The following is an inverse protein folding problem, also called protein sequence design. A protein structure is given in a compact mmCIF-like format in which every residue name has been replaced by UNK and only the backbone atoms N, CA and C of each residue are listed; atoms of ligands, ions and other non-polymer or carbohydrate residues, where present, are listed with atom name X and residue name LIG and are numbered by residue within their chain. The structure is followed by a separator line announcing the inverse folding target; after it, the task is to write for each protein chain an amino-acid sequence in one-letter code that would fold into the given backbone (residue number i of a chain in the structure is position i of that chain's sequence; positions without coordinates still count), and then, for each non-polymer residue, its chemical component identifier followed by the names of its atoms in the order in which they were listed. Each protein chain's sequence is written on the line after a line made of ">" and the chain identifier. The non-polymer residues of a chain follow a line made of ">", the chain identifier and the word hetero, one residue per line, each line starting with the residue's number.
data_IF_964429172193
#
_entry.id   IF_964429172193
#
_cell.length_a   1.000
_cell.length_b   1.000
_cell.length_c   1.000
_cell.angle_alpha   90.00
_cell.angle_beta   90.00
_cell.angle_gamma   90.00
#
_symmetry.space_group_name_H-M   'P 1'
#
loop_
_entity.id
_entity.type
_entity.pdbx_description
1 polymer ?
#
# COMPACT_ATOMS: atom_id res chain seq x y z
N UNK A 1 17.17 8.08 -20.80
CA UNK A 1 17.98 7.81 -19.48
C UNK A 1 17.72 8.95 -19.03
N UNK A 2 18.19 10.27 -19.30
CA UNK A 2 17.73 11.39 -19.09
C UNK A 2 16.62 11.89 -18.39
N UNK A 3 15.21 11.71 -19.12
CA UNK A 3 13.70 12.04 -18.48
C UNK A 3 13.41 10.90 -17.49
N UNK A 4 14.02 9.68 -17.50
CA UNK A 4 13.33 8.70 -16.16
C UNK A 4 14.21 9.37 -15.00
N UNK A 5 15.80 9.49 -15.06
CA UNK A 5 16.08 10.15 -13.85
C UNK A 5 15.73 11.70 -13.49
N UNK A 6 15.30 12.38 -14.62
CA UNK A 6 14.55 13.57 -14.12
C UNK A 6 13.28 13.07 -12.98
N UNK A 7 12.27 12.53 -13.85
CA UNK A 7 11.40 11.97 -13.25
C UNK A 7 11.15 11.08 -12.12
N UNK A 8 12.40 10.72 -11.83
CA UNK A 8 12.83 9.84 -10.61
C UNK A 8 13.16 11.12 -9.29
N UNK A 9 13.97 11.73 -9.76
CA UNK A 9 14.30 12.94 -8.57
C UNK A 9 13.21 14.24 -8.39
N UNK A 10 12.32 13.96 -9.79
CA UNK A 10 11.21 14.67 -9.03
C UNK A 10 9.88 14.18 -7.99
N UNK A 11 9.49 12.85 -8.76
CA UNK A 11 8.14 12.42 -7.76
C UNK A 11 9.21 11.92 -6.48
N UNK A 12 10.42 11.38 -6.47
CA UNK A 12 10.95 11.28 -5.34
C UNK A 12 10.74 13.07 -3.92
N UNK A 13 11.57 13.78 -4.78
CA UNK A 13 11.00 15.07 -3.79
C UNK A 13 10.27 15.34 -3.96
N UNK A 14 9.00 15.47 -4.79
CA UNK A 14 7.07 15.48 -4.42
C UNK A 14 7.13 15.19 -3.67
N UNK A 15 7.55 13.07 -3.58
CA UNK A 15 6.58 12.64 -2.66
C UNK A 15 7.26 12.90 -0.96
N UNK A 16 8.77 13.46 -0.67
CA UNK A 16 9.15 14.16 0.19
C UNK A 16 8.64 15.78 0.79
N UNK A 17 8.40 15.87 -0.16
CA UNK A 17 7.58 17.53 0.62
C UNK A 17 6.52 17.78 0.41
N UNK A 18 5.53 17.11 -0.17
CA UNK A 18 4.26 17.28 -0.20
C UNK A 18 3.13 17.14 1.19
N UNK A 19 2.04 17.45 1.56
CA UNK A 19 1.24 17.35 2.03
C UNK A 19 0.74 15.97 1.96
N UNK A 20 0.42 14.88 2.73
CA UNK A 20 0.07 13.70 2.40
C UNK A 20 -1.43 13.60 2.45
N UNK A 21 -1.86 14.83 3.33
CA UNK A 21 -3.02 14.91 3.71
C UNK A 21 -3.52 15.19 4.99
N UNK A 22 -2.92 15.95 5.79
CA UNK A 22 -2.24 15.84 7.45
C UNK A 22 -3.75 16.64 7.74
N UNK A 23 -4.61 15.99 8.98
CA UNK A 23 -5.59 16.44 9.00
C UNK A 23 -5.98 17.20 10.56
N UNK A 24 -6.20 18.19 10.96
CA UNK A 24 -6.48 19.33 11.91
C UNK A 24 -7.55 19.77 12.01
N UNK A 25 -7.74 19.68 13.81
CA UNK A 25 -9.47 19.93 14.05
C UNK A 25 -10.27 20.88 13.05
N UNK A 26 -9.72 21.92 12.93
CA UNK A 26 -10.28 23.07 12.44
C UNK A 26 -10.64 22.49 10.84
N UNK A 27 -9.86 22.01 10.12
CA UNK A 27 -9.92 21.33 8.83
C UNK A 27 -11.34 20.45 8.88
N UNK A 28 -12.04 20.31 9.92
CA UNK A 28 -13.13 18.94 10.12
C UNK A 28 -13.90 19.93 9.96
N UNK A 29 -13.99 21.13 9.65
CA UNK A 29 -15.55 22.37 8.89
C UNK A 29 -16.68 20.63 8.50
N UNK A 30 -17.49 21.60 9.16
CA UNK A 30 -18.85 20.74 8.31
C UNK A 30 -19.00 20.55 6.80
N UNK A 31 -18.52 21.14 5.72
CA UNK A 31 -18.41 21.68 4.60
C UNK A 31 -17.16 20.14 4.19
N UNK A 32 -15.71 20.28 4.49
CA UNK A 32 -14.79 19.70 4.28
C UNK A 32 -15.16 18.35 5.20
N UNK A 33 -15.58 18.05 6.05
CA UNK A 33 -16.23 16.66 6.77
C UNK A 33 -17.10 16.05 5.47
N UNK A 34 -18.18 16.44 5.43
CA UNK A 34 -19.18 16.40 4.90
C UNK A 34 -18.74 15.76 2.90
N UNK A 35 -17.31 16.73 2.75
CA UNK A 35 -16.88 15.74 1.50
C UNK A 35 -15.80 14.97 1.44
N UNK A 36 -14.99 14.98 2.74
CA UNK A 36 -14.33 13.23 3.15
C UNK A 36 -14.92 11.98 2.96
N UNK A 37 -16.39 12.48 4.10
CA UNK A 37 -17.45 11.25 3.99
C UNK A 37 -17.79 10.99 3.12
N UNK A 38 -18.20 11.78 1.94
CA UNK A 38 -18.49 10.99 0.94
C UNK A 38 -17.95 10.49 0.03
N UNK A 39 -16.76 11.02 0.26
CA UNK A 39 -15.46 10.31 -0.79
C UNK A 39 -15.05 8.57 -0.27
N UNK A 40 -15.11 8.79 1.26
CA UNK A 40 -15.24 7.89 1.79
C UNK A 40 -16.22 7.64 3.20
N UNK A 41 -16.85 6.83 2.57
CA UNK A 41 -18.37 6.39 3.58
C UNK A 41 -17.88 5.60 4.74
N UNK A 42 -18.54 5.72 6.13
CA UNK A 42 -18.05 4.18 6.80
C UNK A 42 -18.24 3.19 6.01
N UNK A 43 -17.99 1.94 6.13
CA UNK A 43 -18.50 0.78 5.80
C UNK A 43 -18.74 -0.30 7.30
N UNK A 44 -18.74 0.08 8.80
CA UNK A 44 -19.16 -0.18 9.76
C UNK A 44 -18.57 -1.39 10.06
N UNK A 45 -17.37 -1.82 9.27
CA UNK A 45 -16.73 -3.07 9.64
C UNK A 45 -15.52 -2.55 9.87
N UNK A 46 -14.48 -2.20 8.84
CA UNK A 46 -13.52 -1.93 9.10
C UNK A 46 -12.90 -0.34 9.74
N UNK A 47 -14.05 0.34 9.22
CA UNK A 47 -13.73 1.97 9.55
C UNK A 47 -15.44 2.33 9.95
N UNK A 48 -15.92 2.86 11.08
CA UNK A 48 -16.58 3.21 11.91
C UNK A 48 -16.46 4.89 12.75
N UNK A 49 -17.18 5.52 12.73
CA UNK A 49 -17.06 6.42 13.35
C UNK A 49 -16.29 6.51 14.85
N UNK A 50 -14.66 6.93 15.14
CA UNK A 50 -14.15 6.82 16.50
C UNK A 50 -13.45 7.90 16.55
N UNK A 51 -13.09 8.51 17.58
CA UNK A 51 -11.98 10.27 17.69
C UNK A 51 -10.56 9.26 17.56
N UNK A 52 -9.45 9.98 17.12
CA UNK A 52 -8.23 9.98 17.50
C UNK A 52 -8.21 10.48 19.28
N UNK A 53 -7.45 9.33 19.85
CA UNK A 53 -6.83 9.55 20.95
C UNK A 53 -6.21 10.31 21.54
N UNK A 54 -4.90 10.94 20.50
CA UNK A 54 -4.12 11.79 20.07
C UNK A 54 -4.59 13.41 19.99
N UNK A 55 -5.49 13.29 18.80
CA UNK A 55 -5.67 14.45 18.13
C UNK A 55 -6.99 15.14 18.71
N UNK A 56 -7.66 14.09 19.33
CA UNK A 56 -8.86 14.51 19.89
C UNK A 56 -10.48 14.73 19.31
N UNK A 57 -10.19 14.71 17.94
CA UNK A 57 -11.67 14.68 16.39
C UNK A 57 -11.78 12.95 16.24
N UNK A 58 -13.08 13.30 15.28
CA UNK A 58 -13.44 12.21 15.03
C UNK A 58 -12.56 12.20 14.04
N UNK A 59 -11.62 10.73 13.30
CA UNK A 59 -11.39 10.60 12.10
C UNK A 59 -12.24 10.02 11.44
N UNK A 60 -11.68 10.60 9.68
CA UNK A 60 -12.94 9.76 8.70
C UNK A 60 -12.25 8.97 8.99
N UNK A 61 -13.06 8.28 7.73
CA UNK A 61 -13.14 6.49 7.61
C UNK A 61 -11.60 6.50 6.72
N UNK A 62 -10.93 5.63 6.82
CA UNK A 62 -9.48 5.42 5.93
C UNK A 62 -8.49 6.38 6.81
N UNK A 63 -8.91 7.57 7.63
CA UNK A 63 -7.77 7.60 8.08
C UNK A 63 -7.03 7.17 9.10
N UNK A 64 -6.01 7.55 10.04
CA UNK A 64 -5.17 7.03 11.04
C UNK A 64 -4.28 8.21 11.25
N UNK A 65 -4.06 7.75 12.39
CA UNK A 65 -2.82 8.90 13.56
C UNK A 65 -1.65 8.01 13.15
N UNK A 66 -0.82 8.73 12.27
CA UNK A 66 0.75 8.60 12.36
C UNK A 66 1.51 9.19 13.50
N UNK A 67 2.13 7.88 14.52
CA UNK A 67 2.33 8.59 16.00
C UNK A 67 4.17 8.80 15.41
N UNK A 68 4.69 8.83 14.42
CA UNK A 68 5.68 9.65 13.45
C UNK A 68 6.02 11.14 13.45
N UNK A 69 4.65 11.45 12.27
CA UNK A 69 4.39 12.82 12.04
C UNK A 69 3.49 13.27 12.90
N UNK A 70 3.05 12.49 13.98
CA UNK A 70 2.33 13.12 15.22
C UNK A 70 0.85 14.33 14.72
N UNK A 71 0.79 13.31 13.58
CA UNK A 71 -0.81 13.54 13.04
C UNK A 71 -1.72 13.12 12.34
N UNK A 72 -3.30 13.00 12.18
CA UNK A 72 -4.13 12.40 11.50
C UNK A 72 -4.18 12.72 10.01
N UNK A 73 -3.94 11.84 9.42
CA UNK A 73 -3.72 11.76 7.62
C UNK A 73 -5.08 10.62 7.09
N UNK A 74 -5.37 11.40 5.84
CA UNK A 74 -6.12 10.81 5.42
C UNK A 74 -5.88 9.71 4.35
N UNK A 75 -6.69 8.52 4.43
CA UNK A 75 -6.14 7.99 3.53
C UNK A 75 -4.83 6.92 3.61
N UNK A 76 -4.35 6.78 5.05
CA UNK A 76 -3.02 6.43 4.88
C UNK A 76 -2.89 5.09 5.26
N UNK A 77 -1.44 5.25 4.34
CA UNK A 77 -1.34 3.86 4.10
C UNK A 77 0.05 2.95 4.57
N UNK A 78 0.89 4.06 4.73
CA UNK A 78 2.22 3.80 5.45
C UNK A 78 3.32 5.25 5.98
N UNK A 79 3.93 5.12 7.16
CA UNK A 79 5.00 6.17 7.59
C UNK A 79 6.20 5.67 6.83
N UNK A 80 6.94 6.10 5.70
CA UNK A 80 7.64 5.80 4.78
C UNK A 80 9.06 6.16 5.25
N UNK A 81 9.90 6.00 5.86
CA UNK A 81 10.91 6.24 6.67
C UNK A 81 12.39 6.84 5.74
N UNK A 82 11.93 6.27 4.22
CA UNK A 82 13.15 6.82 3.01
C UNK A 82 12.54 7.88 2.66
N UNK A 83 11.31 8.02 2.85
CA UNK A 83 11.07 9.55 2.04
C UNK A 83 10.53 10.65 3.87
N UNK A 84 11.21 10.18 4.81
CA UNK A 84 10.31 10.86 6.02
C UNK A 84 9.54 11.65 6.04
N UNK A 85 8.35 11.04 5.21
CA UNK A 85 7.09 11.33 4.99
C UNK A 85 6.19 10.27 4.88
N UNK A 86 4.37 10.76 4.93
CA UNK A 86 3.50 9.58 4.88
C UNK A 86 3.25 9.44 3.47
N UNK A 87 3.00 8.10 3.23
CA UNK A 87 2.41 7.87 2.02
C UNK A 87 0.59 8.04 2.11
N UNK A 88 0.47 8.93 1.12
CA UNK A 88 -1.33 8.98 1.59
C UNK A 88 -1.96 9.42 0.51
N UNK A 89 -2.85 9.95 0.92
CA UNK A 89 -4.20 9.97 0.07
C UNK A 89 -3.44 11.42 -1.06
N UNK A 90 -2.59 12.30 -1.07
CA UNK A 90 -1.76 13.02 -2.02
C UNK A 90 -0.97 12.90 -2.05
N UNK A 91 -0.08 12.17 -1.56
CA UNK A 91 1.74 11.70 -2.06
C UNK A 91 1.22 10.22 -2.59
N UNK A 92 0.55 9.53 -2.44
CA UNK A 92 0.68 8.06 -3.15
C UNK A 92 1.17 8.26 -4.37
N UNK A 93 0.88 8.75 -5.41
CA UNK A 93 0.82 9.57 -6.68
C UNK A 93 2.31 9.28 -7.12
N UNK A 94 3.01 10.24 -5.84
CA UNK A 94 4.23 10.74 -6.15
C UNK A 94 5.55 9.37 -5.69
N UNK A 95 4.94 8.59 -4.46
CA UNK A 95 5.66 7.40 -4.29
C UNK A 95 5.06 6.79 -5.35
N UNK A 96 4.24 6.09 -5.78
CA UNK A 96 3.80 5.57 -7.36
C UNK A 96 5.18 5.57 -8.34
N UNK A 97 5.18 6.54 -8.62
CA UNK A 97 5.85 7.14 -9.97
C UNK A 97 7.22 6.93 -9.54
N UNK A 98 7.94 7.41 -8.36
CA UNK A 98 9.03 7.13 -7.84
C UNK A 98 9.52 5.69 -7.81
N UNK A 99 8.77 4.56 -7.68
CA UNK A 99 8.96 3.06 -7.51
C UNK A 99 9.08 2.43 -9.18
N UNK A 100 7.92 3.35 -9.84
CA UNK A 100 8.24 2.89 -11.16
C UNK A 100 9.00 3.93 -12.23
N UNK A 101 9.84 4.65 -11.45
CA UNK A 101 10.33 5.57 -12.55
C UNK A 101 11.83 4.70 -11.61
N UNK A 102 12.50 4.67 -11.10
CA UNK A 102 13.29 3.65 -10.27
C UNK A 102 13.37 2.16 -10.88
N UNK A 103 12.36 1.23 -10.70
CA UNK A 103 12.43 -0.35 -11.87
C UNK A 103 12.98 0.15 -13.08
N UNK A 104 12.18 1.53 -13.76
CA UNK A 104 12.78 1.31 -15.07
C UNK A 104 14.80 2.02 -15.33
N UNK A 105 15.09 3.33 -14.28
CA UNK A 105 16.55 3.20 -13.67
C UNK A 105 17.10 2.37 -13.74
N UNK A 106 16.93 0.99 -13.01
CA UNK A 106 17.55 0.27 -12.42
C UNK A 106 17.57 -1.32 -13.74
N UNK A 107 16.38 -1.32 -14.00
CA UNK A 107 16.62 -2.21 -15.51
C UNK A 107 17.26 -1.52 -16.99
N UNK A 108 17.20 -0.14 -16.98
CA UNK A 108 17.78 0.02 -18.20
C UNK A 108 19.15 0.58 -17.92
N UNK A 109 19.77 1.10 -16.82
CA UNK A 109 20.91 0.66 -16.31
C UNK A 109 21.40 -0.45 -16.51
N UNK A 110 21.11 -1.47 -15.70
CA UNK A 110 21.74 -2.64 -15.86
C UNK A 110 22.15 -3.56 -16.87
N UNK A 111 20.77 -2.79 -18.17
CA UNK A 111 21.31 -3.48 -19.47
C UNK A 111 22.19 -2.90 -19.84
N UNK A 112 22.31 -1.52 -19.85
CA UNK A 112 23.48 -0.80 -20.83
C UNK A 112 24.98 -1.08 -19.78
N UNK A 113 25.15 -1.39 -18.82
CA UNK A 113 26.59 -2.05 -18.00
C UNK A 113 26.34 -3.40 -18.88
N UNK A 114 25.46 -4.01 -18.51
CA UNK A 114 25.89 -5.52 -19.41
C UNK A 114 26.34 -5.34 -20.80
N UNK A 115 25.31 -4.41 -21.48
CA UNK A 115 25.99 -4.29 -23.11
C UNK A 115 27.47 -3.33 -23.11
N UNK A 116 27.39 -2.84 -22.63
CA UNK A 116 29.25 -2.29 -22.65
C UNK A 116 30.33 -3.38 -22.34
N UNK A 117 29.76 -4.40 -21.42
CA UNK A 117 30.87 -5.17 -21.04
C UNK A 117 30.79 -6.61 -22.33
N UNK A 118 29.49 -6.39 -22.53
CA UNK A 118 29.23 -7.54 -24.03
C UNK A 118 30.42 -6.80 -25.46
N UNK A 119 30.00 -5.65 -25.45
CA UNK A 119 31.23 -4.34 -26.60
C UNK A 119 32.53 -4.99 -26.15
N UNK A 120 32.91 -4.56 -25.11
CA UNK A 120 34.40 -4.68 -24.51
C UNK A 120 34.93 -6.32 -24.81
N UNK A 121 34.01 -7.18 -24.53
CA UNK A 121 34.47 -8.37 -24.66
C UNK A 121 34.53 -9.11 -25.95
N UNK A 122 33.83 -8.30 -26.99
CA UNK A 122 33.84 -8.54 -28.91
C UNK A 122 34.52 -8.08 -29.15
N UNK A 123 35.09 -6.66 -28.88
CA UNK A 123 35.51 -6.11 -29.44
C UNK A 123 37.60 -4.98 -28.79
N UNK A 124 37.44 -5.55 -27.89
CA UNK A 124 38.79 -4.84 -26.97
C UNK A 124 39.49 -6.03 -27.63
N UNK A 125 40.97 -5.67 -27.84
CA UNK A 125 41.79 -6.39 -27.77
C UNK A 125 42.58 -6.60 -26.33
N UNK A 126 42.40 -5.82 -25.26
CA UNK A 126 42.90 -5.74 -23.91
C UNK A 126 41.88 -6.90 -22.87
N UNK A 127 42.23 -8.21 -23.60
CA UNK A 127 41.22 -9.33 -22.91
C UNK A 127 42.10 -10.18 -22.35
N UNK A 128 41.83 -11.04 -20.92
CA UNK A 128 42.77 -12.28 -20.79
C UNK A 128 42.61 -13.16 -21.69
N UNK A 129 43.58 -13.73 -21.95
CA UNK A 129 43.84 -15.60 -22.45
C UNK A 129 42.79 -16.24 -22.57
N UNK A 130 42.27 -16.62 -23.27
CA UNK A 130 41.12 -17.93 -22.80
C UNK A 130 39.95 -17.59 -21.95
N UNK A 131 39.56 -15.99 -21.52
CA UNK A 131 38.66 -15.85 -21.34
C UNK A 131 36.87 -16.46 -21.87
N UNK A 132 37.18 -16.86 -22.97
CA UNK A 132 35.88 -16.93 -24.39
C UNK A 132 35.44 -18.19 -23.34
N UNK A 133 36.40 -19.12 -23.50
CA UNK A 133 36.33 -20.48 -22.91
C UNK A 133 36.09 -21.09 -21.48
N UNK A 134 36.05 -19.69 -20.35
CA UNK A 134 35.23 -20.15 -18.95
C UNK A 134 33.68 -19.50 -19.23
N UNK A 135 33.56 -20.57 -18.17
CA UNK A 135 31.81 -20.49 -17.61
C UNK A 135 31.52 -18.92 -17.36
N UNK A 136 30.51 -18.44 -17.86
CA UNK A 136 29.75 -17.19 -17.77
C UNK A 136 29.79 -16.40 -16.36
N UNK A 137 30.01 -16.98 -15.24
CA UNK A 137 30.32 -16.01 -14.09
C UNK A 137 31.66 -15.77 -13.69
N UNK A 138 32.82 -16.64 -14.45
CA UNK A 138 34.25 -16.34 -14.22
C UNK A 138 35.10 -15.45 -15.45
N UNK A 139 34.11 -15.87 -16.14
CA UNK A 139 34.15 -14.85 -17.48
C UNK A 139 34.13 -13.31 -17.46
N UNK A 140 32.90 -12.93 -16.57
CA UNK A 140 32.36 -11.46 -16.57
C UNK A 140 33.22 -11.02 -15.28
N UNK A 141 33.23 -11.96 -13.60
CA UNK A 141 34.26 -11.38 -13.22
C UNK A 141 35.50 -11.26 -13.37
N UNK A 142 36.59 -12.16 -14.33
CA UNK A 142 37.55 -12.02 -14.69
C UNK A 142 37.47 -10.37 -15.51
N UNK A 143 36.62 -10.61 -16.37
CA UNK A 143 36.28 -9.04 -17.32
C UNK A 143 36.17 -8.02 -16.66
N UNK A 144 35.57 -8.00 -15.33
CA UNK A 144 35.30 -6.54 -14.05
C UNK A 144 36.48 -6.53 -13.77
N UNK A 145 37.55 -7.69 -12.87
CA UNK A 145 38.63 -7.69 -12.23
C UNK A 145 39.82 -6.92 -12.93
N UNK A 146 40.08 -7.38 -14.13
CA UNK A 146 41.54 -7.59 -14.48
C UNK A 146 41.82 -6.73 -16.25
N UNK A 147 40.40 -5.79 -16.03
CA UNK A 147 40.73 -5.49 -17.28
C UNK A 147 40.81 -4.01 -17.45
N UNK A 148 39.86 -2.71 -17.20
CA UNK A 148 40.12 -1.21 -16.84
C UNK A 148 38.88 -1.03 -15.99
N UNK A 149 39.09 0.35 -15.37
CA UNK A 149 38.54 0.77 -14.46
C UNK A 149 36.49 0.85 -14.93
N UNK A 150 36.30 1.54 -16.36
CA UNK A 150 35.02 1.28 -16.61
C UNK A 150 34.56 0.15 -16.97
N UNK A 151 34.99 -1.45 -16.59
CA UNK A 151 34.88 -2.68 -16.58
C UNK A 151 34.64 -2.78 -15.28
N UNK A 152 34.98 -2.51 -14.11
CA UNK A 152 34.77 -2.60 -13.04
C UNK A 152 33.81 -1.43 -12.67
N UNK A 153 33.44 -0.55 -12.87
CA UNK A 153 32.61 0.35 -12.38
C UNK A 153 30.89 -0.56 -12.92
N UNK A 154 30.86 -0.71 -14.38
CA UNK A 154 29.75 -1.30 -15.09
C UNK A 154 29.77 -2.39 -14.33
N UNK A 155 30.72 -3.13 -13.97
CA UNK A 155 30.43 -4.91 -13.25
C UNK A 155 29.72 -4.40 -12.02
N UNK A 156 30.14 -3.20 -11.19
CA UNK A 156 29.92 -3.06 -9.82
C UNK A 156 28.09 -2.39 -9.96
N UNK A 157 28.00 -1.71 -11.01
CA UNK A 157 26.62 -0.73 -11.08
C UNK A 157 25.66 -2.30 -11.32
N UNK A 158 26.25 -3.04 -12.37
CA UNK A 158 25.33 -4.26 -13.02
C UNK A 158 25.35 -5.34 -11.98
N UNK A 159 26.10 -5.49 -10.54
CA UNK A 159 25.97 -5.93 -9.32
C UNK A 159 24.71 -5.70 -8.59
N UNK A 160 24.57 -4.11 -8.71
CA UNK A 160 23.84 -3.65 -7.64
C UNK A 160 22.56 -3.58 -8.00
N UNK A 161 22.41 -3.28 -9.57
CA UNK A 161 21.23 -3.28 -10.16
C UNK A 161 20.31 -4.82 -10.23
N UNK A 162 21.07 -5.88 -9.98
CA UNK A 162 20.83 -7.09 -10.04
C UNK A 162 19.83 -7.44 -8.53
N UNK A 163 20.97 -6.62 -7.75
CA UNK A 163 20.72 -6.67 -6.08
C UNK A 163 19.28 -6.20 -5.66
N UNK A 164 19.62 -4.87 -6.06
CA UNK A 164 18.15 -4.00 -5.53
C UNK A 164 17.11 -4.78 -6.35
N UNK A 165 17.03 -4.78 -8.06
CA UNK A 165 15.98 -4.96 -8.54
C UNK A 165 14.88 -5.46 -7.69
N UNK A 166 14.66 -6.90 -7.64
CA UNK A 166 13.91 -7.32 -6.55
C UNK A 166 13.20 -6.95 -5.80
N UNK A 167 14.11 -6.11 -4.85
CA UNK A 167 13.38 -5.37 -3.33
C UNK A 167 11.92 -4.33 -4.11
N UNK A 168 12.56 -3.63 -5.28
CA UNK A 168 11.81 -2.48 -5.89
C UNK A 168 11.13 -2.90 -6.16
N UNK A 169 10.69 -3.86 -7.13
CA UNK A 169 10.03 -4.60 -7.47
C UNK A 169 8.66 -5.34 -6.98
N UNK A 170 9.05 -5.84 -5.81
CA UNK A 170 8.58 -6.39 -4.84
C UNK A 170 7.06 -5.14 -4.08
N UNK A 171 8.34 -3.95 -4.05
CA UNK A 171 7.56 -2.85 -3.23
C UNK A 171 6.60 -2.25 -4.03
N UNK A 172 6.90 -2.18 -5.35
CA UNK A 172 6.00 -1.58 -6.64
C UNK A 172 4.61 -2.85 -6.57
N UNK A 173 4.91 -3.78 -7.19
CA UNK A 173 4.35 -5.12 -7.05
C UNK A 173 3.06 -4.74 -6.00
N UNK A 174 3.42 -5.02 -4.86
CA UNK A 174 2.58 -4.69 -3.50
C UNK A 174 1.47 -3.57 -3.56
N UNK A 175 1.99 -2.52 -4.58
CA UNK A 175 1.33 -1.10 -4.17
C UNK A 175 0.55 -1.92 -5.67
N UNK A 176 0.72 -2.10 -6.82
CA UNK A 176 -0.28 -2.38 -7.78
C UNK A 176 -1.15 -3.23 -7.22
N UNK A 177 -0.93 -4.49 -6.43
CA UNK A 177 -1.70 -5.53 -5.95
C UNK A 177 -2.60 -4.51 -5.05
N UNK A 178 -2.50 -3.53 -4.03
CA UNK A 178 -3.50 -3.03 -3.08
C UNK A 178 -3.79 -1.91 -4.03
N UNK A 179 -3.63 -1.48 -5.12
CA UNK A 179 -4.43 -0.91 -6.07
C UNK A 179 -5.54 -1.41 -6.85
N UNK A 180 -5.09 -3.20 -6.98
CA UNK A 180 -6.12 -3.73 -7.92
C UNK A 180 -7.48 -4.19 -6.45
N UNK A 181 -7.03 -4.71 -5.44
CA UNK A 181 -7.80 -4.63 -4.09
C UNK A 181 -8.68 -3.32 -3.57
N UNK A 182 -8.87 -2.44 -3.91
CA UNK A 182 -8.50 -1.13 -3.58
C UNK A 182 -8.90 -0.77 -1.88
N UNK A 183 -7.48 -1.39 -1.86
CA UNK A 183 -6.95 -1.25 -0.37
C UNK A 183 -5.70 -0.84 -0.24
N UNK A 184 -5.36 -0.25 1.34
CA UNK A 184 -4.18 0.69 1.67
C UNK A 184 -3.36 -0.72 2.27
N UNK A 185 -1.83 -0.06 2.66
CA UNK A 185 -1.25 -1.12 3.41
C UNK A 185 -1.40 -1.36 5.06
N UNK A 186 -1.88 -0.44 5.53
CA UNK A 186 -2.43 -0.33 6.83
C UNK A 186 -3.94 -0.94 6.94
N UNK A 187 -4.69 -1.17 5.38
CA UNK A 187 -5.84 -2.05 5.83
C UNK A 187 -5.55 -3.16 5.63
N UNK A 188 -4.74 -3.87 4.78
CA UNK A 188 -4.44 -5.69 4.53
C UNK A 188 -4.61 -6.11 6.45
N UNK A 189 -4.10 -5.42 6.91
CA UNK A 189 -3.79 -6.03 8.43
C UNK A 189 -5.02 -6.07 9.24
N UNK A 190 -6.33 -4.89 8.69
CA UNK A 190 -7.95 -5.39 9.35
C UNK A 190 -8.34 -6.22 8.44
N UNK A 191 -7.99 -6.31 7.11
CA UNK A 191 -8.69 -7.19 6.85
C UNK A 191 -8.29 -8.64 7.11
N UNK A 192 -7.09 -8.77 7.30
CA UNK A 192 -6.63 -9.90 7.78
C UNK A 192 -7.12 -9.92 9.71
N UNK A 193 -7.32 -9.27 10.06
CA UNK A 193 -8.37 -9.71 11.06
C UNK A 193 -9.93 -10.20 11.03
N UNK A 194 -10.32 -9.60 10.02
CA UNK A 194 -11.90 -9.91 9.63
C UNK A 194 -11.75 -11.38 8.94
N UNK A 195 -10.66 -11.46 7.86
CA UNK A 195 -10.64 -13.09 7.49
C UNK A 195 -10.43 -14.27 8.80
N UNK A 196 -9.84 -13.92 9.91
CA UNK A 196 -9.78 -14.78 11.00
C UNK A 196 -11.29 -15.00 11.30
N UNK A 197 -12.16 -14.08 11.17
CA UNK A 197 -13.17 -14.19 11.99
C UNK A 197 -14.10 -15.26 11.50
N UNK A 198 -14.04 -14.85 9.57
CA UNK A 198 -14.68 -15.39 8.67
C UNK A 198 -14.26 -16.91 8.51
N UNK A 199 -13.07 -17.51 8.83
CA UNK A 199 -12.12 -18.67 8.90
C UNK A 199 -12.94 -19.24 10.11
N UNK A 200 -13.00 -18.76 11.69
CA UNK A 200 -13.62 -19.51 12.43
C UNK A 200 -14.89 -19.23 12.38
N UNK A 201 -15.57 -18.91 11.54
CA UNK A 201 -17.32 -18.54 11.44
C UNK A 201 -17.93 -17.68 12.51
N UNK A 202 -16.60 -17.05 13.12
CA UNK A 202 -17.61 -15.89 13.46
C UNK A 202 -18.45 -14.77 13.41
N UNK A 203 -18.18 -14.45 12.03
CA UNK A 203 -18.58 -13.14 11.37
C UNK A 203 -20.22 -13.24 11.17
N UNK A 204 -20.98 -12.42 11.31
CA UNK A 204 -22.57 -12.16 11.19
C UNK A 204 -22.52 -10.76 10.58
N UNK A 205 -23.63 -10.35 10.31
CA UNK A 205 -24.12 -9.43 9.97
C UNK A 205 -25.65 -9.61 10.21
N UNK A 206 -25.72 -8.27 10.79
CA UNK A 206 -27.36 -8.04 11.08
C UNK A 206 -27.91 -6.71 10.70
N UNK A 207 -29.15 -6.87 9.88
CA UNK A 207 -30.02 -6.77 8.82
C UNK A 207 -30.97 -6.36 9.73
N UNK A 208 -31.40 -4.67 10.04
CA UNK A 208 -32.11 -4.09 10.42
C UNK A 208 -33.49 -4.18 9.74
N UNK A 209 -34.89 -4.78 10.19
CA UNK A 209 -35.78 -4.50 9.23
C UNK A 209 -36.45 -2.99 9.38
N UNK A 210 -35.84 -2.11 9.87
CA UNK A 210 -36.40 -0.26 10.03
C UNK A 210 -35.83 0.25 8.72
N UNK A 211 -34.63 0.15 8.03
CA UNK A 211 -34.18 0.66 7.52
C UNK A 211 -32.68 1.27 8.27
N UNK A 212 -32.65 0.69 9.06
CA UNK A 212 -31.31 1.40 9.80
C UNK A 212 -29.91 0.75 9.16
N UNK A 213 -28.21 1.76 9.59
CA UNK A 213 -27.63 0.85 8.99
C UNK A 213 -27.34 -0.75 9.38
N UNK A 214 -26.51 -1.40 8.66
CA UNK A 214 -26.32 -2.66 8.90
C UNK A 214 -24.48 -2.91 10.12
N UNK A 215 -25.16 -3.76 10.88
CA UNK A 215 -24.35 -4.00 11.95
C UNK A 215 -23.33 -5.52 11.99
N UNK A 216 -21.92 -5.09 11.81
CA UNK A 216 -21.51 -6.40 11.85
C UNK A 216 -21.17 -7.16 13.47
N UNK A 217 -21.15 -8.47 13.60
CA UNK A 217 -21.52 -8.85 14.42
C UNK A 217 -20.13 -10.30 15.10
N UNK A 218 -19.70 -9.93 16.14
CA UNK A 218 -18.88 -11.21 16.43
C UNK A 218 -19.12 -11.89 17.46
N UNK A 219 -19.64 -13.71 16.76
CA UNK A 219 -19.89 -14.92 17.98
C UNK A 219 -19.55 -14.89 19.07
N UNK A 220 -19.54 -14.65 20.20
CA UNK A 220 -19.02 -14.25 21.65
C UNK A 220 -19.19 -15.94 22.19
N UNK A 221 -20.45 -16.64 21.47
CA UNK A 221 -20.78 -18.09 22.81
C UNK A 221 -21.99 -17.88 23.27
N UNK A 222 -22.22 -19.23 24.14
CA UNK A 222 -23.68 -19.24 24.76
C UNK A 222 -23.64 -18.54 25.97
N UNK A 223 -24.71 -17.93 26.40
CA UNK A 223 -25.25 -17.38 27.54
C UNK A 223 -25.47 -18.73 28.30
N UNK A 224 -25.43 -18.42 30.04
CA UNK A 224 -26.14 -19.62 30.79
C UNK A 224 -27.67 -20.32 30.74
N UNK A 225 -27.88 -19.33 29.51
CA UNK A 225 -29.77 -19.45 29.70
C UNK A 225 -29.91 -20.20 28.27
N UNK A 226 -28.69 -20.85 27.21
CA UNK A 226 -28.50 -21.11 25.84
C UNK A 226 -28.85 -20.32 24.70
N UNK A 227 -28.77 -19.16 25.07
CA UNK A 227 -28.85 -17.85 24.22
C UNK A 227 -27.60 -17.91 23.58
N UNK A 228 -27.66 -17.73 22.02
CA UNK A 228 -26.43 -17.23 21.44
C UNK A 228 -25.84 -15.94 21.56
N UNK A 229 -24.62 -15.14 22.05
CA UNK A 229 -24.36 -14.23 22.84
C UNK A 229 -23.28 -13.68 21.46
N UNK A 230 -23.82 -12.51 20.77
CA UNK A 230 -23.46 -11.53 19.81
C UNK A 230 -22.74 -10.35 20.01
N UNK A 231 -21.40 -10.09 19.76
CA UNK A 231 -20.92 -8.81 20.46
C UNK A 231 -20.83 -7.65 18.94
N UNK A 232 -20.86 -6.39 19.36
CA UNK A 232 -20.82 -5.42 18.16
C UNK A 232 -19.53 -5.23 18.03
N UNK A 233 -18.82 -5.40 16.63
CA UNK A 233 -18.25 -5.46 16.32
C UNK A 233 -17.19 -4.03 16.48
N UNK A 234 -18.16 -3.00 16.46
CA UNK A 234 -17.95 -1.48 16.25
C UNK A 234 -17.99 -1.66 17.92
N UNK A 235 -18.70 -1.67 18.87
CA UNK A 235 -18.49 -1.10 20.30
C UNK A 235 -17.78 -1.93 21.66
N UNK A 236 -17.81 -2.90 21.07
CA UNK A 236 -17.40 -4.24 21.34
C UNK A 236 -17.94 -4.30 22.66
N UNK A 237 -19.27 -4.28 23.08
CA UNK A 237 -20.05 -4.72 23.47
C UNK A 237 -21.47 -5.80 23.30
N UNK A 238 -21.98 -6.24 24.38
CA UNK A 238 -23.13 -7.51 23.65
C UNK A 238 -23.69 -7.25 23.19
N UNK A 239 -24.42 -7.27 22.05
CA UNK A 239 -25.42 -7.23 21.24
C UNK A 239 -26.99 -7.59 21.74
N UNK A 240 -27.74 -6.86 21.68
CA UNK A 240 -28.76 -7.35 22.79
C UNK A 240 -30.29 -6.58 21.23
N UNK A 241 -31.10 -7.43 20.32
CA UNK A 241 -31.42 -7.01 19.52
C UNK A 241 -32.97 -7.11 20.02
N UNK A 242 -33.34 -5.94 20.79
CA UNK A 242 -34.73 -5.65 20.65
C UNK A 242 -35.48 -4.99 19.87
N UNK A 243 -34.75 -5.15 18.82
CA UNK A 243 -35.15 -4.74 17.40
C UNK A 243 -35.02 -5.54 16.45
N UNK A 244 -36.38 -6.40 15.88
CA UNK A 244 -36.24 -7.35 14.42
C UNK A 244 -35.65 -7.07 13.53
N UNK A 245 -34.58 -7.87 13.22
CA UNK A 245 -34.21 -8.13 11.62
C UNK A 245 -33.70 -9.29 11.80
N UNK A 246 -32.77 -9.67 9.89
CA UNK A 246 -31.75 -10.74 10.14
C UNK A 246 -30.48 -10.70 9.81
N UNK A 247 -30.33 -11.70 10.74
CA UNK A 247 -28.87 -12.64 10.55
C UNK A 247 -28.57 -12.85 9.52
N UNK A 248 -27.55 -12.67 8.81
CA UNK A 248 -26.72 -13.15 7.56
C UNK A 248 -25.10 -13.83 8.30
N UNK A 249 -25.13 -15.36 8.42
CA UNK A 249 -23.14 -15.52 8.56
C UNK A 249 -22.63 -14.93 7.30
N UNK A 250 -21.49 -14.47 7.24
CA UNK A 250 -20.40 -14.11 6.78
C UNK A 250 -19.51 -15.44 6.29
N UNK A 251 -19.61 -15.80 4.96
CA UNK A 251 -18.88 -17.18 4.88
C UNK A 251 -17.24 -16.97 3.88
N UNK A 252 -17.85 -16.01 3.53
CA UNK A 252 -16.39 -15.41 2.61
C UNK A 252 -16.10 -14.49 2.56
N UNK A 253 -15.53 -14.30 1.24
CA UNK A 253 -15.48 -12.50 0.44
C UNK A 253 -16.29 -12.22 -0.23
N UNK A 254 -16.88 -13.29 -0.77
CA UNK A 254 -18.12 -12.94 -1.80
C UNK A 254 -19.10 -12.86 -1.36
N UNK A 255 -19.20 -12.39 0.05
CA UNK A 255 -20.69 -12.37 0.95
C UNK A 255 -19.97 -10.68 1.27
N UNK A 256 -19.03 -10.30 1.70
CA UNK A 256 -18.63 -8.68 1.78
C UNK A 256 -18.14 -7.82 0.81
N UNK A 257 -18.89 -6.74 0.61
CA UNK A 257 -18.97 -5.66 -0.20
C UNK A 257 -17.63 -4.76 0.17
N UNK A 258 -16.56 -4.90 -0.43
CA UNK A 258 -15.71 -3.71 -0.54
C UNK A 258 -16.04 -2.52 -0.48
N UNK A 259 -17.19 -1.44 -0.04
CA UNK A 259 -17.21 -0.30 -1.12
C UNK A 259 -15.83 0.70 -1.21
N UNK A 260 -14.75 0.25 -1.08
CA UNK A 260 -13.83 0.79 -1.22
C UNK A 260 -13.02 0.84 -2.47
N UNK A 261 -13.54 -0.84 -3.11
CA UNK A 261 -12.76 -0.98 -4.29
C UNK A 261 -13.90 -0.90 -5.53
N UNK A 262 -13.59 0.40 -5.99
CA UNK A 262 -14.30 0.76 -6.87
C UNK A 262 -13.87 0.06 -8.20
N UNK A 263 -13.03 -1.05 -8.90
CA UNK A 263 -12.59 -1.41 -9.63
C UNK A 263 -11.23 -0.98 -10.19
N UNK A 264 -10.17 -1.78 -10.40
CA UNK A 264 -8.68 -1.04 -10.47
C UNK A 264 -8.21 -0.13 -11.40
N UNK A 265 -9.30 -0.06 -12.42
CA UNK A 265 -8.83 1.55 -13.21
C UNK A 265 -9.44 2.22 -11.93
N UNK A 266 -10.60 2.78 -11.46
CA UNK A 266 -11.35 3.66 -10.89
C UNK A 266 -10.09 3.46 -9.69
N UNK A 267 -9.48 2.54 -8.75
CA UNK A 267 -8.93 2.79 -7.80
C UNK A 267 -7.11 3.49 -8.34
N UNK A 268 -6.79 2.90 -9.23
CA UNK A 268 -5.81 3.69 -9.81
C UNK A 268 -6.16 5.30 -10.24
N UNK A 269 -6.85 5.51 -10.77
CA UNK A 269 -7.34 6.80 -10.80
C UNK A 269 -7.35 7.63 -9.93
N UNK A 270 -7.53 7.04 -8.60
CA UNK A 270 -8.01 7.94 -7.72
C UNK A 270 -7.11 8.35 -6.72
N UNK A 271 -5.78 7.01 -7.09
CA UNK A 271 -4.43 7.34 -6.38
C UNK A 271 -3.53 8.28 -7.25
N UNK A 272 -3.79 8.13 -8.53
CA UNK A 272 -2.89 8.95 -9.41
C UNK A 272 -3.32 10.68 -9.38
N UNK A 273 -4.47 10.65 -9.24
CA UNK A 273 -4.99 12.19 -9.46
C UNK A 273 -6.35 12.41 -8.39
N UNK A 274 -5.81 12.45 -7.26
CA UNK A 274 -6.89 12.35 -5.76
C UNK A 274 -7.69 14.08 -6.10
N UNK A 275 -8.67 13.94 -5.70
CA UNK A 275 -9.77 15.32 -6.15
C UNK A 275 -9.18 16.31 -4.65
N UNK A 276 -9.20 17.29 -4.96
CA UNK A 276 -8.73 18.20 -3.68
C UNK A 276 -10.44 17.97 -3.15
N UNK A 277 -10.29 17.57 -1.50
CA UNK A 277 -11.29 17.76 -0.79
C UNK A 277 -11.11 19.06 0.20
#
# INVERSE_FOLDING_TARGET
>A
MIPAIFCNYFSFILAVVSDPGYLTDNDLTYNKSTKIQSEFPYDNLIYYETQCSTCKFNKPSRSKHCSVCDKCVLMFDHHCVWLNNDVAYYTYRWFLLFLFSMCYIIIYGGYLCFYSLNLFMKYSDDIPKNIHKLPFFRKYWLLIKQTNFANEVSGTILLLCILIFPLIAFFFGENLWSIYLGVTTNETGKWSYINQLIEHELLYEFIPKNGDLHTFLILNGKLANGSIQFVSLKEKTPFNSSIGGNLKQIKGWSDMDNIYDKGFWNNFFQRMFPKKL
#
